data_IF_057422340981
#
_entry.id   IF_057422340981
#
_cell.length_a   1.000
_cell.length_b   1.000
_cell.length_c   1.000
_cell.angle_alpha   90.00
_cell.angle_beta   90.00
_cell.angle_gamma   90.00
#
_symmetry.space_group_name_H-M   'P 1'
#
loop_
_entity.id
_entity.type
_entity.pdbx_description
1 polymer ?
#
# COMPACT_ATOMS: atom_id res chain seq x y z
N UNK A 1 22.58 -8.03 10.95
CA UNK A 1 22.65 -6.82 11.43
C UNK A 1 21.24 -5.89 10.62
N UNK A 2 20.31 -5.76 11.40
CA UNK A 2 18.97 -5.16 11.21
C UNK A 2 19.57 -4.01 10.54
N UNK A 3 18.92 -3.47 9.31
CA UNK A 3 19.42 -2.35 8.23
C UNK A 3 18.58 -1.46 9.77
N UNK A 4 18.94 -0.21 9.00
CA UNK A 4 18.42 1.20 9.97
C UNK A 4 17.06 1.58 9.30
N UNK A 5 15.71 1.51 9.80
CA UNK A 5 14.80 1.68 9.44
C UNK A 5 14.36 2.93 9.34
N UNK A 6 14.56 3.69 7.23
CA UNK A 6 14.37 4.93 6.83
C UNK A 6 12.58 5.33 7.07
N UNK A 7 12.82 5.96 7.51
CA UNK A 7 10.81 6.86 7.67
C UNK A 7 10.69 8.22 7.27
N UNK A 8 11.51 8.93 6.47
CA UNK A 8 11.93 9.91 5.94
C UNK A 8 10.91 10.09 4.39
N UNK A 9 10.10 10.35 3.80
CA UNK A 9 9.33 10.35 2.81
C UNK A 9 10.63 10.71 1.88
N UNK A 10 10.93 12.00 1.75
CA UNK A 10 11.50 12.72 0.64
C UNK A 10 13.31 11.52 0.44
N UNK A 11 13.33 11.18 1.41
CA UNK A 11 14.62 9.84 1.68
C UNK A 11 14.19 8.69 0.60
N UNK A 12 12.83 8.40 1.29
CA UNK A 12 12.53 6.94 0.24
C UNK A 12 12.21 7.27 -1.07
N UNK A 13 11.78 8.44 -1.44
CA UNK A 13 11.37 8.39 -2.74
C UNK A 13 12.59 9.06 -3.69
N UNK A 14 13.67 9.82 -2.87
CA UNK A 14 14.55 9.50 -3.88
C UNK A 14 15.44 8.04 -3.89
N UNK A 15 15.44 7.24 -3.01
CA UNK A 15 16.33 6.34 -3.04
C UNK A 15 15.64 5.05 -3.59
N UNK A 16 14.03 4.84 -4.13
CA UNK A 16 13.74 3.92 -4.75
C UNK A 16 13.73 4.72 -5.76
N UNK A 17 13.50 5.73 -6.31
CA UNK A 17 14.22 6.24 -7.60
C UNK A 17 15.60 5.62 -8.30
N UNK A 18 16.88 6.16 -7.29
CA UNK A 18 17.79 5.67 -7.40
C UNK A 18 18.15 4.59 -7.60
N UNK A 19 17.40 3.23 -6.53
CA UNK A 19 17.61 2.05 -6.92
C UNK A 19 16.61 1.13 -7.91
N UNK A 20 15.84 1.89 -8.68
CA UNK A 20 15.01 1.19 -9.73
C UNK A 20 15.49 0.18 -10.48
N UNK A 21 16.82 0.56 -10.83
CA UNK A 21 17.60 -0.82 -11.67
C UNK A 21 17.40 -2.34 -10.57
N UNK A 22 18.18 -1.94 -9.48
CA UNK A 22 18.31 -3.07 -8.39
C UNK A 22 17.48 -3.48 -8.23
N UNK A 23 16.06 -2.94 -8.26
CA UNK A 23 14.79 -3.10 -8.05
C UNK A 23 14.01 -3.78 -9.10
N UNK A 24 14.30 -3.65 -10.45
CA UNK A 24 14.08 -4.57 -11.18
C UNK A 24 14.92 -5.83 -11.31
N UNK A 25 15.92 -5.66 -10.62
CA UNK A 25 16.57 -6.97 -10.46
C UNK A 25 15.96 -8.15 -10.15
N UNK A 26 16.15 -7.15 -8.71
CA UNK A 26 15.28 -8.32 -7.61
C UNK A 26 14.09 -8.89 -8.04
N UNK A 27 13.31 -8.45 -9.12
CA UNK A 27 11.61 -8.77 -9.21
C UNK A 27 12.44 -10.09 -10.11
N UNK A 28 12.93 -9.77 -10.88
CA UNK A 28 13.66 -10.45 -12.47
C UNK A 28 14.07 -12.39 -10.92
N UNK A 29 14.51 -11.74 -10.47
CA UNK A 29 15.48 -12.82 -9.45
C UNK A 29 14.40 -13.47 -8.79
N UNK A 30 13.39 -12.93 -7.99
CA UNK A 30 12.24 -13.97 -7.24
C UNK A 30 11.34 -14.03 -7.68
N UNK A 31 10.83 -14.17 -8.80
CA UNK A 31 9.84 -14.06 -10.11
C UNK A 31 10.82 -15.23 -11.05
N UNK A 32 11.72 -15.25 -11.32
CA UNK A 32 12.36 -16.31 -12.09
C UNK A 32 13.30 -17.30 -11.80
N UNK A 33 14.49 -17.02 -10.82
CA UNK A 33 15.08 -17.99 -10.03
C UNK A 33 15.14 -18.54 -8.69
N UNK A 34 14.14 -17.56 -7.68
CA UNK A 34 14.08 -17.73 -6.50
C UNK A 34 13.77 -19.18 -6.52
N UNK A 35 13.99 -19.99 -6.43
CA UNK A 35 13.87 -21.73 -5.67
C UNK A 35 13.27 -21.94 -4.17
N UNK A 36 11.87 -20.66 -4.03
CA UNK A 36 11.39 -21.36 -3.14
C UNK A 36 9.30 -20.94 -3.29
N UNK A 37 9.06 -21.64 -2.66
CA UNK A 37 7.87 -22.04 -2.63
C UNK A 37 6.57 -20.78 -2.20
N UNK A 38 5.68 -19.92 -3.16
CA UNK A 38 5.09 -18.96 -2.52
C UNK A 38 4.93 -18.84 -1.01
N UNK A 39 3.70 -20.17 -0.44
CA UNK A 39 4.20 -20.04 0.80
C UNK A 39 5.06 -19.68 1.18
N UNK A 40 6.60 -20.36 1.41
CA UNK A 40 7.68 -20.00 2.18
C UNK A 40 7.82 -18.48 2.15
N UNK A 41 7.85 -17.76 0.93
CA UNK A 41 8.12 -16.57 0.38
C UNK A 41 7.11 -15.53 1.39
N UNK A 42 5.73 -15.90 1.25
CA UNK A 42 4.96 -15.26 1.74
C UNK A 42 5.27 -15.06 3.54
N UNK A 43 5.60 -16.52 3.96
CA UNK A 43 5.86 -15.87 5.22
C UNK A 43 6.89 -15.32 5.75
N UNK A 44 8.08 -15.47 5.09
CA UNK A 44 9.71 -14.41 5.26
C UNK A 44 9.11 -13.10 4.84
N UNK A 45 8.23 -12.76 4.31
CA UNK A 45 7.77 -11.50 3.96
C UNK A 45 6.81 -10.77 4.93
N UNK A 46 5.63 -11.72 5.46
CA UNK A 46 5.22 -11.73 6.26
C UNK A 46 5.63 -11.14 7.60
N UNK A 47 6.83 -12.07 7.75
CA UNK A 47 8.13 -11.71 8.83
C UNK A 47 8.43 -10.43 9.37
N UNK A 48 9.16 -9.96 8.02
CA UNK A 48 9.71 -9.08 7.74
C UNK A 48 9.21 -7.97 7.44
N UNK A 49 7.89 -7.99 6.91
CA UNK A 49 6.78 -7.00 7.26
C UNK A 49 6.52 -6.56 8.41
N UNK A 50 6.27 -7.73 9.56
CA UNK A 50 6.01 -7.29 11.07
C UNK A 50 6.86 -6.83 12.35
N UNK A 51 8.58 -7.27 11.55
CA UNK A 51 9.10 -6.32 12.17
C UNK A 51 9.69 -4.95 11.65
N UNK A 52 9.67 -4.54 10.24
CA UNK A 52 9.31 -2.77 10.05
C UNK A 52 7.83 -2.34 10.19
N UNK A 53 7.23 -3.03 10.50
CA UNK A 53 5.69 -2.49 11.26
C UNK A 53 5.98 -2.16 13.00
N UNK A 54 6.60 -2.46 13.60
CA UNK A 54 7.46 -2.62 14.80
C UNK A 54 7.75 -0.52 15.20
N UNK A 55 8.21 0.08 13.67
CA UNK A 55 9.17 1.37 13.88
C UNK A 55 8.17 1.95 13.27
N UNK A 56 7.62 1.93 12.32
CA UNK A 56 5.91 2.87 11.68
C UNK A 56 4.22 2.61 11.81
N UNK A 57 4.24 3.60 12.21
CA UNK A 57 2.65 3.65 12.41
C UNK A 57 2.22 4.38 10.99
N UNK A 58 1.55 3.58 10.39
CA UNK A 58 0.34 4.07 8.65
C UNK A 58 -0.08 5.21 9.58
N UNK A 59 -0.74 5.11 10.74
CA UNK A 59 -1.73 6.24 11.02
C UNK A 59 -0.94 7.34 11.55
N UNK A 60 0.08 7.62 11.66
CA UNK A 60 1.02 9.27 11.60
C UNK A 60 1.57 9.12 10.10
N UNK A 61 1.90 8.72 9.21
CA UNK A 61 2.85 8.79 7.79
C UNK A 61 1.47 9.32 7.20
N UNK A 62 0.23 8.69 7.10
CA UNK A 62 -0.75 8.87 5.61
C UNK A 62 -0.01 9.20 4.44
N UNK A 63 0.65 9.03 4.00
CA UNK A 63 1.31 9.44 2.46
C UNK A 63 0.53 8.40 1.52
N UNK A 64 -0.25 7.27 1.62
CA UNK A 64 -0.58 7.00 0.53
C UNK A 64 -1.80 7.27 0.94
N UNK A 65 -2.58 8.10 1.70
CA UNK A 65 -3.52 8.69 1.69
C UNK A 65 -3.45 10.04 0.76
N UNK A 66 -2.39 10.50 1.02
CA UNK A 66 -2.37 11.78 0.28
C UNK A 66 -1.78 11.58 -1.59
N UNK A 67 -1.35 10.46 -1.76
CA UNK A 67 -1.10 10.03 -3.11
C UNK A 67 -1.46 9.13 -3.82
N UNK A 68 -2.44 8.44 -3.05
CA UNK A 68 -3.18 6.98 -4.15
C UNK A 68 -4.84 7.36 -4.18
N UNK A 69 -5.34 6.88 -5.38
CA UNK A 69 -6.40 6.72 -5.54
C UNK A 69 -7.31 5.76 -5.09
N UNK A 70 -8.10 5.62 -3.78
CA UNK A 70 -8.42 4.22 -3.33
C UNK A 70 -9.55 4.10 -4.00
N UNK A 71 -9.80 2.65 -4.21
CA UNK A 71 -10.83 1.84 -4.86
C UNK A 71 -12.28 1.50 -4.06
N UNK A 72 -13.10 1.65 -4.37
CA UNK A 72 -14.45 1.75 -3.75
C UNK A 72 -15.68 0.51 -4.41
N UNK A 73 -15.74 -0.61 -3.85
CA UNK A 73 -16.81 -1.50 -4.81
C UNK A 73 -18.32 -0.68 -4.16
N UNK A 74 -19.03 -1.05 -4.85
CA UNK A 74 -20.75 -0.44 -4.73
C UNK A 74 -20.81 -0.84 -3.08
N UNK A 75 -20.76 -2.27 -2.40
CA UNK A 75 -21.31 -2.92 -1.26
C UNK A 75 -20.02 -1.40 -0.10
N UNK A 76 -19.20 -1.41 -0.66
CA UNK A 76 -18.48 -0.17 0.28
C UNK A 76 -19.08 1.18 0.60
N UNK A 77 -19.24 1.43 -0.82
CA UNK A 77 -19.98 2.92 -0.69
C UNK A 77 -21.37 3.09 -0.40
N UNK A 78 -21.77 2.08 0.07
CA UNK A 78 -23.15 1.67 0.72
C UNK A 78 -22.56 2.03 2.33
N UNK A 79 -21.79 0.73 2.74
CA UNK A 79 -21.20 1.08 4.01
C UNK A 79 -20.79 2.28 4.42
N UNK A 80 -19.64 3.20 3.94
CA UNK A 80 -19.03 4.49 4.03
C UNK A 80 -20.14 5.21 4.44
N UNK A 81 -20.95 5.47 3.27
CA UNK A 81 -22.29 6.15 3.37
C UNK A 81 -23.16 6.18 4.36
N UNK A 82 -23.89 5.06 4.74
CA UNK A 82 -24.13 4.50 5.95
C UNK A 82 -23.70 5.11 7.56
N UNK A 83 -22.06 5.09 7.58
CA UNK A 83 -21.75 5.61 8.34
C UNK A 83 -21.10 6.83 8.60
N UNK A 84 -21.50 7.67 7.70
CA UNK A 84 -21.48 8.79 7.92
C UNK A 84 -22.54 9.78 7.41
N UNK A 85 -23.50 8.98 8.13
CA UNK A 85 -24.89 9.91 7.58
C UNK A 85 -25.54 10.46 6.18
N UNK A 86 -24.79 10.10 5.31
CA UNK A 86 -25.25 9.86 3.55
C UNK A 86 -25.81 8.95 3.08
N UNK A 87 -26.61 9.21 1.66
CA UNK A 87 -27.05 8.75 1.36
C UNK A 87 -25.58 8.07 -0.02
N UNK A 88 -26.16 6.75 -0.47
CA UNK A 88 -24.89 6.40 -1.14
C UNK A 88 -24.88 7.10 -2.59
N UNK A 89 -25.87 7.55 -2.69
CA UNK A 89 -25.52 8.52 -4.28
C UNK A 89 -25.28 10.16 -3.67
N UNK A 90 -25.38 10.79 -2.38
CA UNK A 90 -24.90 11.75 -2.08
C UNK A 90 -23.52 11.78 -2.09
N UNK A 91 -22.90 10.48 -1.68
CA UNK A 91 -21.19 9.83 -1.23
C UNK A 91 -20.70 10.07 -2.64
N UNK A 92 -21.38 9.72 -3.46
CA UNK A 92 -20.91 8.60 -4.63
C UNK A 92 -20.67 10.53 -5.85
N UNK A 93 -22.12 11.56 -5.21
CA UNK A 93 -21.48 12.54 -6.35
C UNK A 93 -20.40 13.80 -5.70
N UNK A 94 -20.67 13.56 -4.23
CA UNK A 94 -19.89 14.53 -3.77
C UNK A 94 -18.27 14.40 -3.96
N UNK A 95 -17.73 12.87 -3.86
CA UNK A 95 -16.65 12.55 -3.42
C UNK A 95 -15.89 11.74 -4.14
N UNK A 96 -16.58 10.88 -5.26
CA UNK A 96 -16.34 9.71 -6.02
C UNK A 96 -16.23 9.97 -7.10
N UNK A 97 -15.58 9.39 -8.51
CA UNK A 97 -16.70 9.25 -9.67
C UNK A 97 -15.87 7.66 -9.89
N UNK A 98 -16.68 7.05 -11.34
CA UNK A 98 -16.26 5.98 -11.72
C UNK A 98 -15.59 5.73 -12.51
N UNK A 99 -14.58 4.46 -12.10
CA UNK A 99 -13.13 4.47 -12.74
C UNK A 99 -13.51 3.47 -14.24
N UNK A 100 -13.16 4.07 -14.80
CA UNK A 100 -13.60 2.85 -15.87
C UNK A 100 -13.58 1.58 -16.28
N UNK A 101 -11.80 1.40 -16.12
CA UNK A 101 -10.93 0.32 -16.37
C UNK A 101 -11.20 -1.03 -15.19
N UNK A 102 -11.71 -0.68 -13.97
CA UNK A 102 -12.17 -1.28 -12.86
C UNK A 102 -13.50 -1.35 -12.57
N UNK A 103 -14.70 -0.80 -13.28
CA UNK A 103 -15.81 -0.82 -12.46
C UNK A 103 -16.24 -0.12 -11.33
N UNK A 104 -14.89 0.08 -10.71
CA UNK A 104 -15.56 0.71 -9.34
C UNK A 104 -15.28 2.08 -9.14
N UNK A 105 -15.74 2.63 -8.24
CA UNK A 105 -15.27 4.01 -7.55
C UNK A 105 -13.80 4.09 -7.50
N UNK A 106 -13.53 5.71 -7.63
CA UNK A 106 -11.85 6.38 -6.96
C UNK A 106 -12.92 7.44 -6.22
N UNK A 107 -11.42 7.87 -5.47
CA UNK A 107 -12.23 9.57 -4.54
C UNK A 107 -11.75 10.45 -6.08
N UNK A 108 -12.39 11.72 -5.94
CA UNK A 108 -12.08 12.73 -7.33
C UNK A 108 -11.13 13.36 -7.34
N UNK A 109 -10.70 13.64 -5.90
CA UNK A 109 -9.22 14.38 -5.64
C UNK A 109 -8.34 13.36 -4.89
N UNK A 110 -6.97 14.54 -4.08
CA UNK A 110 -6.02 14.37 -3.62
C UNK A 110 -5.58 15.15 -3.09
N UNK A 111 -5.21 15.53 -1.60
CA UNK A 111 -5.26 14.34 -0.36
C UNK A 111 -6.89 13.27 -0.82
N UNK A 112 -7.03 12.39 -0.16
CA UNK A 112 -8.36 11.64 -0.02
C UNK A 112 -9.09 12.40 0.72
N UNK A 113 -10.40 12.70 0.65
CA UNK A 113 -11.28 13.51 1.50
C UNK A 113 -11.75 12.85 2.39
N UNK A 114 -11.82 11.63 3.03
CA UNK A 114 -11.53 11.38 4.19
C UNK A 114 -10.28 11.93 5.36
N UNK A 115 -9.40 11.99 4.97
CA UNK A 115 -8.23 12.30 5.33
C UNK A 115 -8.24 13.54 5.85
N UNK A 116 -8.38 13.18 7.86
CA UNK A 116 -8.39 14.57 9.19
C UNK A 116 -6.96 14.50 9.35
N UNK A 117 -6.03 15.94 8.95
CA UNK A 117 -4.30 15.69 9.09
C UNK A 117 -3.86 14.59 8.84
N UNK A 118 -3.55 12.88 9.85
CA UNK A 118 -2.95 12.50 9.59
C UNK A 118 -3.59 11.21 9.69
N UNK A 119 -5.31 11.12 10.04
CA UNK A 119 -6.01 10.33 10.99
C UNK A 119 -7.46 9.85 9.09
N UNK A 120 -7.85 8.79 9.34
CA UNK A 120 -8.98 8.05 8.23
C UNK A 120 -9.97 8.47 9.00
N UNK A 121 -11.29 9.41 8.73
CA UNK A 121 -12.25 9.95 9.12
C UNK A 121 -13.21 8.72 9.55
N UNK A 122 -12.95 7.76 8.28
CA UNK A 122 -13.50 6.52 7.80
C UNK A 122 -12.87 4.82 8.25
N UNK A 123 -12.00 5.43 9.55
CA UNK A 123 -10.62 4.07 8.91
C UNK A 123 -11.35 2.88 9.46
N UNK A 124 -13.00 2.80 10.31
CA UNK A 124 -13.68 1.57 11.01
C UNK A 124 -14.25 1.13 9.62
N UNK A 125 -14.59 2.08 8.73
CA UNK A 125 -15.85 1.24 7.54
C UNK A 125 -14.72 1.22 5.98
N UNK A 126 -13.46 1.66 6.23
CA UNK A 126 -12.51 1.69 5.27
C UNK A 126 -12.70 1.09 4.22
N UNK A 127 -12.41 1.14 2.62
CA UNK A 127 -12.08 -0.10 1.60
C UNK A 127 -11.48 -0.90 2.32
N UNK A 128 -11.57 -2.45 1.06
CA UNK A 128 -10.63 -3.42 1.70
C UNK A 128 -9.34 -3.15 1.18
N UNK A 129 -9.29 -2.43 -0.03
CA UNK A 129 -7.59 -2.23 -0.92
C UNK A 129 -6.82 -1.17 0.45
N UNK A 130 -7.73 0.07 1.34
CA UNK A 130 -6.94 0.82 1.77
C UNK A 130 -6.60 -0.10 3.57
N UNK A 131 -7.24 -1.23 4.19
CA UNK A 131 -7.69 -2.36 4.91
C UNK A 131 -6.39 -3.13 5.13
N UNK A 132 -6.25 -3.39 3.78
CA UNK A 132 -5.17 -4.70 3.61
C UNK A 132 -3.87 -3.48 3.03
N UNK A 133 -3.78 -2.97 2.78
CA UNK A 133 -2.40 -1.67 2.51
C UNK A 133 -1.45 -2.09 3.25
N UNK A 134 -0.42 -2.42 3.15
CA UNK A 134 0.34 -2.19 1.56
C UNK A 134 0.65 -3.27 0.74
N UNK A 135 -0.46 -4.17 1.41
CA UNK A 135 -0.55 -5.53 0.44
C UNK A 135 0.52 -6.79 0.44
N UNK A 136 1.37 -6.49 1.58
CA UNK A 136 2.28 -7.70 1.72
C UNK A 136 2.43 -9.07 1.89
N UNK A 137 1.10 -9.50 2.72
CA UNK A 137 0.87 -10.38 3.34
C UNK A 137 0.42 -12.19 2.15
N UNK A 138 0.01 -11.33 1.28
CA UNK A 138 -0.34 -12.92 0.11
C UNK A 138 -0.06 -12.29 -0.83
N UNK A 139 0.22 -13.66 -2.08
CA UNK A 139 0.84 -13.15 -3.35
C UNK A 139 1.81 -12.56 -3.80
N UNK A 140 2.84 -12.72 -3.04
CA UNK A 140 3.95 -11.32 -3.10
C UNK A 140 4.71 -11.67 -4.44
N UNK A 141 4.74 -12.94 -4.70
CA UNK A 141 5.57 -13.23 -6.16
C UNK A 141 4.76 -12.58 -7.35
N UNK A 142 3.50 -12.63 -7.00
CA UNK A 142 2.43 -12.41 -8.79
C UNK A 142 2.24 -10.53 -8.03
N UNK A 143 2.42 -10.00 -7.43
CA UNK A 143 2.02 -8.76 -7.06
C UNK A 143 3.45 -7.85 -6.75
N UNK A 144 4.46 -8.74 -7.43
CA UNK A 144 5.68 -7.82 -7.02
C UNK A 144 5.97 -6.49 -7.76
N UNK A 145 5.83 -6.07 -8.78
CA UNK A 145 5.61 -5.35 -9.83
C UNK A 145 4.68 -4.22 -8.62
N UNK A 146 3.88 -4.15 -8.79
CA UNK A 146 2.81 -3.52 -7.74
C UNK A 146 3.51 -3.15 -6.44
N UNK A 147 3.80 -3.89 -5.67
CA UNK A 147 4.95 -3.18 -4.86
C UNK A 147 5.86 -2.60 -4.67
N UNK A 148 6.45 -2.58 -6.23
CA UNK A 148 7.48 -1.66 -6.54
C UNK A 148 6.94 -0.34 -6.52
N UNK A 149 6.08 -0.20 -7.19
CA UNK A 149 5.37 1.22 -7.60
C UNK A 149 5.02 1.85 -6.20
N UNK A 150 4.32 0.99 -5.59
CA UNK A 150 4.49 1.28 -3.78
C UNK A 150 5.88 1.71 -2.69
N UNK A 151 6.88 1.29 -2.80
CA UNK A 151 8.19 1.71 -3.02
C UNK A 151 8.98 2.96 -2.46
N UNK A 152 8.68 4.17 -3.45
CA UNK A 152 8.44 5.53 -3.20
C UNK A 152 7.42 6.02 -2.13
N UNK A 153 6.45 5.48 -2.25
CA UNK A 153 5.62 6.14 -1.68
C UNK A 153 5.14 5.76 0.12
N UNK A 154 5.60 4.26 0.15
CA UNK A 154 5.24 3.73 1.66
C UNK A 154 6.49 2.95 2.48
N UNK A 155 6.59 3.82 3.34
CA UNK A 155 8.11 3.45 4.08
C UNK A 155 8.23 2.13 4.43
N UNK A 156 6.56 1.32 4.74
CA UNK A 156 6.84 -0.51 5.07
C UNK A 156 7.39 -0.95 3.90
N UNK A 157 7.15 -0.64 2.54
CA UNK A 157 6.95 -1.23 1.47
C UNK A 157 8.63 -1.12 1.16
N UNK A 158 9.18 0.34 1.26
CA UNK A 158 10.88 0.50 0.67
C UNK A 158 11.45 -0.34 1.96
N UNK A 159 11.38 -0.53 2.96
CA UNK A 159 12.06 -1.00 3.91
C UNK A 159 12.04 -2.56 3.72
N UNK A 160 10.97 -2.75 3.78
CA UNK A 160 10.50 -4.29 3.31
C UNK A 160 11.06 -4.85 2.06
N UNK A 161 10.89 -4.55 0.90
CA UNK A 161 11.67 -4.30 0.22
C UNK A 161 13.77 -4.90 0.01
N UNK A 162 14.11 -3.92 0.85
CA UNK A 162 15.60 -3.61 1.25
C UNK A 162 15.72 -4.34 2.20
N UNK A 163 15.51 -4.77 3.07
CA UNK A 163 15.28 -5.96 3.97
C UNK A 163 15.19 -7.69 3.02
N UNK A 164 14.23 -7.83 2.19
CA UNK A 164 14.09 -9.05 1.65
C UNK A 164 15.50 -9.21 0.70
N UNK A 165 15.89 -8.10 -0.05
CA UNK A 165 17.29 -8.06 -1.11
C UNK A 165 18.16 -8.82 -0.28
N UNK A 166 18.37 -8.07 1.06
CA UNK A 166 19.53 -8.42 1.86
C UNK A 166 19.34 -10.55 2.65
N UNK A 167 18.46 -10.50 2.54
CA UNK A 167 18.09 -11.96 3.04
C UNK A 167 17.72 -12.96 2.04
N UNK A 168 17.68 -12.96 0.76
CA UNK A 168 17.15 -13.51 -0.02
C UNK A 168 18.27 -13.70 -1.19
N UNK A 169 19.04 -12.52 -0.91
CA UNK A 169 20.37 -12.46 -2.47
C UNK A 169 21.47 -12.82 -1.83
#
# INVERSE_FOLDING_TARGET
>A
MSAAIVTDLAQIQRAAVAKADEHGSFVTFVKLELELSDRRLNAIVSETAAEVWKHIDCRTCANCCRSQYPTFSRPEVERIAAYIGLSAEALRTRYLTSDADSGKYITRELPCPFLEGNLCAIYEVRPAVCAGYPHLHRNFRSRLWQTLDNAAVCPIVFNVLESLKKSLT
#
